data_IF_937888533649
#
_entry.id   IF_937888533649
#
_cell.length_a   1.000
_cell.length_b   1.000
_cell.length_c   1.000
_cell.angle_alpha   90.00
_cell.angle_beta   90.00
_cell.angle_gamma   90.00
#
_symmetry.space_group_name_H-M   'P 1'
#
loop_
_entity.id
_entity.type
_entity.pdbx_description
1 polymer ?
#
# COMPACT_ATOMS: atom_id res chain seq x y z
N UNK A 1 -16.97 5.31 6.77
CA UNK A 1 -17.48 7.00 6.53
C UNK A 1 -16.30 7.72 6.34
N UNK A 2 -16.01 8.43 5.18
CA UNK A 2 -15.08 8.84 4.67
C UNK A 2 -15.19 10.75 4.30
N UNK A 3 -14.70 11.62 4.77
CA UNK A 3 -14.64 12.94 4.79
C UNK A 3 -14.48 12.78 2.99
N UNK A 4 -15.03 14.13 2.31
CA UNK A 4 -14.76 14.43 0.58
C UNK A 4 -13.65 14.45 0.54
N UNK A 5 -13.09 15.49 1.17
CA UNK A 5 -11.84 15.95 1.35
C UNK A 5 -10.50 15.03 1.85
N UNK A 6 -10.68 13.81 2.35
CA UNK A 6 -9.86 12.77 2.99
C UNK A 6 -9.01 12.53 1.73
N UNK A 7 -7.62 12.50 2.24
CA UNK A 7 -6.72 11.78 1.39
C UNK A 7 -6.96 10.22 1.85
N UNK A 8 -6.62 8.97 0.98
CA UNK A 8 -7.17 7.88 1.76
C UNK A 8 -5.93 7.16 1.19
N UNK A 9 -5.40 6.09 1.88
CA UNK A 9 -4.47 4.99 1.58
C UNK A 9 -4.47 3.73 2.02
N UNK A 10 -5.18 2.92 0.92
CA UNK A 10 -5.62 1.63 1.20
C UNK A 10 -4.62 1.02 1.20
N UNK A 11 -4.35 -0.14 2.56
CA UNK A 11 -3.22 -1.08 2.63
C UNK A 11 -3.78 -2.34 2.40
N UNK A 12 -5.36 -2.66 2.54
CA UNK A 12 -6.05 -3.41 2.07
C UNK A 12 -5.88 -4.56 0.68
N UNK A 13 -5.24 -5.76 1.05
CA UNK A 13 -5.28 -6.52 -0.02
C UNK A 13 -5.57 -7.93 0.25
N UNK A 14 -7.35 -7.88 -0.46
CA UNK A 14 -7.96 -9.01 -0.49
C UNK A 14 -8.31 -9.98 -1.71
N UNK A 15 -8.33 -11.21 -1.82
CA UNK A 15 -8.72 -11.80 -3.27
C UNK A 15 -9.68 -12.31 -3.46
N UNK A 16 -10.82 -12.23 -4.40
CA UNK A 16 -12.45 -12.47 -4.65
C UNK A 16 -12.20 -12.76 -6.29
N UNK A 17 -12.67 -14.07 -6.66
CA UNK A 17 -12.52 -14.45 -8.00
C UNK A 17 -11.73 -14.39 -9.08
N UNK A 18 -10.36 -14.19 -8.72
CA UNK A 18 -9.15 -13.92 -9.02
C UNK A 18 -8.58 -12.74 -9.15
N UNK A 19 -9.26 -11.50 -8.52
CA UNK A 19 -9.36 -10.50 -8.38
C UNK A 19 -8.69 -9.81 -7.04
N UNK A 20 -7.35 -8.99 -7.33
CA UNK A 20 -7.35 -8.33 -5.90
C UNK A 20 -7.99 -7.55 -5.72
N UNK A 21 -8.45 -7.11 -4.65
CA UNK A 21 -9.09 -6.32 -3.85
C UNK A 21 -8.73 -5.30 -2.73
N UNK A 22 -9.45 -3.77 -2.66
CA UNK A 22 -8.92 -3.16 -1.56
C UNK A 22 -9.77 -3.42 -0.64
N UNK A 23 -9.49 -2.38 0.37
CA UNK A 23 -10.44 -2.24 1.92
C UNK A 23 -11.81 -1.18 1.32
N UNK A 24 -11.36 -0.42 0.45
CA UNK A 24 -12.19 0.94 0.16
C UNK A 24 -13.53 0.01 -0.65
N UNK A 25 -15.11 0.44 -0.55
CA UNK A 25 -15.69 0.51 -1.28
C UNK A 25 -16.01 0.88 -2.76
N UNK A 26 -15.86 0.13 -3.61
CA UNK A 26 -15.61 0.86 -5.51
C UNK A 26 -16.58 1.82 -5.48
N UNK A 27 -17.74 2.38 -4.33
CA UNK A 27 -18.95 3.67 -4.87
C UNK A 27 -17.64 4.86 -4.52
N UNK A 28 -16.92 4.28 -3.29
CA UNK A 28 -16.16 5.60 -2.45
C UNK A 28 -15.25 5.98 -3.78
N UNK A 29 -14.32 5.24 -4.48
CA UNK A 29 -13.46 5.70 -5.60
C UNK A 29 -13.78 6.76 -6.53
N UNK A 30 -15.38 6.51 -6.72
CA UNK A 30 -15.87 8.03 -7.65
C UNK A 30 -15.88 9.29 -6.58
N UNK A 31 -15.91 9.06 -5.56
CA UNK A 31 -16.16 10.07 -4.80
C UNK A 31 -14.83 10.74 -3.97
N UNK A 32 -13.79 10.15 -3.85
CA UNK A 32 -12.74 10.35 -2.87
C UNK A 32 -11.78 11.14 -4.37
N UNK A 33 -11.61 12.58 -3.98
CA UNK A 33 -10.71 13.20 -4.92
C UNK A 33 -8.75 12.45 -5.07
N UNK A 34 -8.47 11.73 -3.89
CA UNK A 34 -7.33 11.22 -3.72
C UNK A 34 -7.58 10.09 -2.86
N UNK A 35 -7.11 8.93 -3.44
CA UNK A 35 -6.88 7.46 -3.08
C UNK A 35 -6.12 6.75 -3.57
N UNK A 36 -5.49 5.76 -2.46
CA UNK A 36 -4.65 4.62 -3.42
C UNK A 36 -5.07 3.39 -4.25
N UNK A 37 -5.18 3.04 -5.58
CA UNK A 37 -5.77 2.24 -5.65
C UNK A 37 -5.02 0.69 -5.81
N UNK A 38 -6.20 -0.33 -5.53
CA UNK A 38 -5.35 -1.95 -5.70
C UNK A 38 -6.18 -2.36 -6.92
N UNK A 39 -5.67 -3.18 -7.46
CA UNK A 39 -3.51 -2.91 -7.46
C UNK A 39 -3.36 -1.70 -7.78
N UNK A 40 -1.62 -1.59 -6.91
CA UNK A 40 -0.71 -0.57 -7.76
C UNK A 40 -0.49 0.56 -6.58
N UNK A 41 -1.16 0.30 -5.55
CA UNK A 41 -0.61 1.27 -4.63
C UNK A 41 -0.12 1.43 -3.73
N UNK A 42 -0.13 0.86 -2.44
CA UNK A 42 0.62 0.37 -1.16
C UNK A 42 1.49 -0.93 -1.21
N UNK A 43 1.18 -2.05 -2.28
CA UNK A 43 1.83 -3.38 -2.28
C UNK A 43 3.32 -2.93 -3.19
N UNK A 44 3.66 -2.05 -4.18
CA UNK A 44 4.79 -2.31 -4.99
C UNK A 44 5.61 -1.30 -3.68
N UNK A 45 5.48 -0.35 -3.16
CA UNK A 45 5.95 0.76 -2.07
C UNK A 45 6.25 -0.67 -0.81
N UNK A 46 5.78 -1.75 -0.55
CA UNK A 46 5.55 -2.46 0.71
C UNK A 46 6.97 -3.26 0.21
N UNK A 47 6.73 -3.65 -0.99
CA UNK A 47 8.55 -4.13 -1.40
C UNK A 47 9.60 -3.86 -1.65
N UNK A 48 9.17 -2.26 -2.44
CA UNK A 48 10.55 -1.56 -2.20
C UNK A 48 10.81 -1.19 -1.00
N UNK A 49 10.19 -1.13 0.36
CA UNK A 49 10.81 -1.05 1.36
C UNK A 49 11.58 -2.40 2.41
N UNK A 50 11.05 -3.26 1.74
CA UNK A 50 11.62 -4.69 2.22
C UNK A 50 12.72 -4.93 2.19
N UNK A 51 13.21 -4.10 0.50
CA UNK A 51 14.20 -4.66 0.24
C UNK A 51 15.17 -3.50 0.40
N UNK A 52 15.03 -2.28 0.79
CA UNK A 52 15.69 -0.69 1.52
C UNK A 52 15.77 -1.44 2.74
N UNK A 53 14.67 -1.57 3.69
CA UNK A 53 14.88 -2.27 5.01
C UNK A 53 16.49 -3.51 4.98
N UNK A 54 16.14 -4.65 4.11
CA UNK A 54 16.84 -5.80 3.65
C UNK A 54 18.36 -4.88 3.79
N UNK A 55 18.54 -4.38 2.66
CA UNK A 55 20.20 -3.51 2.70
C UNK A 55 20.29 -3.01 3.53
N UNK A 56 19.49 -1.96 4.45
CA UNK A 56 19.99 -1.24 5.41
C UNK A 56 20.69 -2.36 6.69
N UNK A 57 19.50 -3.36 6.84
CA UNK A 57 20.36 -4.22 7.76
C UNK A 57 21.61 -4.91 7.42
N UNK A 58 21.87 -5.47 6.80
CA UNK A 58 22.89 -5.89 6.02
C UNK A 58 24.37 -4.99 6.16
N UNK A 59 24.30 -3.16 5.56
CA UNK A 59 25.53 -2.43 6.23
C UNK A 59 25.22 -2.61 7.29
N UNK A 60 24.45 -2.47 8.34
CA UNK A 60 24.53 -2.59 9.56
C UNK A 60 25.07 -3.71 10.21
N UNK A 61 24.65 -4.60 9.44
CA UNK A 61 25.92 -6.05 10.04
C UNK A 61 27.52 -5.76 9.80
N UNK A 62 27.72 -5.10 8.55
CA UNK A 62 28.85 -5.14 7.96
C UNK A 62 29.41 -3.93 9.29
N UNK A 63 29.06 -2.69 9.74
CA UNK A 63 29.51 -2.10 10.41
C UNK A 63 29.67 -1.83 11.83
N UNK A 64 29.66 -3.39 12.54
CA UNK A 64 29.80 -3.91 13.66
C UNK A 64 30.18 -4.83 13.47
N UNK A 65 30.97 -5.35 12.60
CA UNK A 65 32.04 -6.70 12.65
C UNK A 65 33.27 -6.22 13.11
#
# INVERSE_FOLDING_TARGET
FVKKDSVVIDAGASESEGRLLGDIDPVLEKVLQTYTPVPGGVGPVTVAYLFSNLIFAAMQTEQNS
#
